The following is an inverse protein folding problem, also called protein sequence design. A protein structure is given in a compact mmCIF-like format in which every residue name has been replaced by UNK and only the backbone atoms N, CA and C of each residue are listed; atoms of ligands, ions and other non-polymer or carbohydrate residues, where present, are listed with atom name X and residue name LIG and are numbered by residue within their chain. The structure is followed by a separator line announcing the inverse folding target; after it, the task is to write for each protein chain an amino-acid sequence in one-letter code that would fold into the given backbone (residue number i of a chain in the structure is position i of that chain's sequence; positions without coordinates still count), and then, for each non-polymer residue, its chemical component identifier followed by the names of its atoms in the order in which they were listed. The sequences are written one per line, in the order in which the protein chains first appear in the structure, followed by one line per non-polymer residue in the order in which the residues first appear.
data_IF_556682686026
#
_entry.id   IF_556682686026
#
_cell.length_a   1.000
_cell.length_b   1.000
_cell.length_c   1.000
_cell.angle_alpha   90.00
_cell.angle_beta   90.00
_cell.angle_gamma   90.00
#
_symmetry.space_group_name_H-M   'P 1'
#
loop_
_entity.id
_entity.type
_entity.pdbx_description
1 polymer ?
#
# COMPACT_ATOMS: atom_id res chain seq x y z
N UNK A 1 10.83 -11.44 -23.13
CA UNK A 1 10.26 -10.71 -22.35
C UNK A 1 10.91 -10.45 -21.17
N UNK A 2 11.39 -8.93 -20.75
CA UNK A 2 12.20 -8.31 -19.73
C UNK A 2 11.39 -8.26 -18.69
N UNK A 3 11.65 -9.54 -17.23
CA UNK A 3 11.70 -9.61 -16.43
C UNK A 3 11.31 -8.28 -15.55
N UNK A 4 9.91 -7.34 -15.23
CA UNK A 4 9.67 -6.36 -14.36
C UNK A 4 9.10 -6.79 -12.93
N UNK A 5 10.13 -6.46 -11.55
CA UNK A 5 9.58 -6.61 -10.67
C UNK A 5 8.80 -5.57 -10.20
N UNK A 6 7.94 -5.79 -9.30
CA UNK A 6 7.44 -4.36 -8.27
C UNK A 6 7.90 -4.71 -7.11
N UNK A 7 8.79 -4.48 -6.48
CA UNK A 7 9.67 -4.54 -5.45
C UNK A 7 9.87 -3.49 -4.32
N UNK A 8 9.82 -2.06 -5.48
CA UNK A 8 9.55 -0.86 -4.41
C UNK A 8 9.31 0.22 -5.17
N UNK A 9 8.54 1.11 -4.54
CA UNK A 9 7.60 2.26 -5.58
C UNK A 9 8.57 3.28 -5.81
N UNK A 10 10.04 3.58 -5.05
CA UNK A 10 11.16 4.34 -5.42
C UNK A 10 11.72 4.11 -6.98
N UNK A 11 11.48 3.01 -7.33
CA UNK A 11 12.40 2.98 -8.35
C UNK A 11 11.45 3.45 -9.60
N UNK A 12 10.02 3.39 -9.48
CA UNK A 12 9.40 4.16 -10.40
C UNK A 12 9.05 5.67 -10.26
N UNK A 13 9.51 6.17 -11.84
CA UNK A 13 9.54 7.47 -12.18
C UNK A 13 8.17 7.83 -12.40
N UNK A 14 7.74 9.45 -12.37
CA UNK A 14 6.70 9.73 -12.44
C UNK A 14 5.07 9.15 -13.52
N UNK A 15 6.19 9.22 -14.79
CA UNK A 15 5.22 8.51 -16.15
C UNK A 15 4.78 6.83 -15.14
N UNK A 16 5.71 6.01 -15.01
CA UNK A 16 5.18 5.22 -14.92
C UNK A 16 3.85 4.95 -13.59
N UNK A 17 3.79 5.33 -12.57
CA UNK A 17 3.24 5.63 -11.60
C UNK A 17 1.77 6.58 -12.20
N UNK A 18 1.84 7.02 -13.29
CA UNK A 18 0.37 7.82 -13.64
C UNK A 18 -0.20 6.10 -14.69
N UNK A 19 1.05 5.58 -15.80
CA UNK A 19 0.68 4.30 -16.43
C UNK A 19 -0.03 3.54 -15.30
N UNK A 20 0.42 3.02 -14.29
CA UNK A 20 -0.44 2.01 -13.91
C UNK A 20 -1.39 2.93 -12.80
N UNK A 21 -1.37 3.87 -12.36
CA UNK A 21 -3.07 4.51 -12.06
C UNK A 21 -3.91 4.18 -13.28
N UNK A 22 -3.67 4.68 -14.45
CA UNK A 22 -4.85 4.44 -15.57
C UNK A 22 -5.06 3.09 -15.43
N UNK A 23 -3.63 2.04 -15.49
CA UNK A 23 -4.02 0.85 -15.77
C UNK A 23 -5.33 0.52 -14.83
N UNK A 24 -5.22 0.80 -13.56
CA UNK A 24 -6.43 0.72 -12.28
C UNK A 24 -7.68 1.18 -12.56
N UNK A 25 -7.40 2.06 -12.86
CA UNK A 25 -9.12 2.82 -13.15
C UNK A 25 -9.39 2.00 -14.57
N UNK A 26 -8.88 1.37 -15.55
CA UNK A 26 -9.68 0.62 -16.77
C UNK A 26 -9.99 -0.84 -16.13
N UNK A 27 -9.45 -1.30 -14.46
CA UNK A 27 -9.76 -2.52 -14.24
C UNK A 27 -11.28 -2.45 -13.08
N UNK A 28 -11.22 -0.97 -12.91
CA UNK A 28 -12.82 -0.55 -11.98
C UNK A 28 -13.58 -0.05 -13.10
N UNK A 29 -13.05 0.26 -14.29
CA UNK A 29 -14.60 0.78 -15.21
C UNK A 29 -14.83 -0.76 -16.14
N UNK A 30 -14.19 -1.89 -16.00
CA UNK A 30 -14.26 -2.42 -16.86
C UNK A 30 -13.58 -4.09 -15.90
N UNK A 31 -14.14 -4.61 -14.69
CA UNK A 31 -13.65 -5.71 -14.35
C UNK A 31 -13.61 -6.96 -14.83
N UNK A 32 -12.91 -8.02 -14.97
CA UNK A 32 -13.08 -9.71 -14.39
C UNK A 32 -12.84 -9.78 -15.85
N UNK A 33 -11.95 -9.74 -16.51
CA UNK A 33 -10.93 -9.92 -17.61
C UNK A 33 -10.01 -10.98 -17.24
N UNK A 34 -10.28 -11.67 -18.96
CA UNK A 34 -9.16 -13.29 -18.94
C UNK A 34 -7.73 -13.15 -19.24
N UNK A 35 -7.32 -11.74 -18.81
CA UNK A 35 -5.53 -10.81 -19.54
C UNK A 35 -4.76 -12.18 -18.36
N UNK A 36 -4.92 -13.10 -17.80
CA UNK A 36 -4.19 -14.07 -17.30
C UNK A 36 -4.44 -15.43 -17.52
N UNK A 37 -5.16 -15.26 -18.53
CA UNK A 37 -5.69 -17.22 -18.61
C UNK A 37 -4.64 -18.05 -18.72
N UNK A 38 -4.60 -18.74 -17.83
CA UNK A 38 -3.27 -19.80 -18.29
C UNK A 38 -2.03 -19.37 -17.55
N UNK A 39 -2.24 -18.43 -16.79
CA UNK A 39 -1.16 -18.13 -15.96
C UNK A 39 -0.99 -18.97 -14.85
N UNK A 40 -0.06 -19.00 -14.02
CA UNK A 40 -0.20 -19.07 -12.14
C UNK A 40 0.41 -18.03 -11.51
N UNK A 41 0.12 -17.83 -10.47
CA UNK A 41 0.06 -16.74 -9.34
C UNK A 41 0.53 -17.34 -8.36
N UNK A 42 1.80 -17.54 -7.69
CA UNK A 42 2.05 -17.75 -6.22
C UNK A 42 2.06 -16.64 -5.23
N UNK A 43 1.19 -16.99 -3.97
CA UNK A 43 1.03 -16.32 -3.10
C UNK A 43 2.10 -16.54 -2.24
N UNK A 44 3.08 -15.94 -1.61
CA UNK A 44 3.97 -16.56 -0.26
C UNK A 44 3.60 -15.68 0.83
N UNK A 45 3.22 -15.90 1.92
CA UNK A 45 2.83 -15.11 3.16
C UNK A 45 3.51 -15.50 3.79
N UNK A 46 5.12 -15.22 4.29
CA UNK A 46 5.99 -15.83 5.34
C UNK A 46 5.33 -14.50 6.64
N UNK A 47 4.66 -13.78 6.59
CA UNK A 47 4.22 -13.09 7.36
C UNK A 47 2.32 -12.96 7.61
N UNK A 48 1.51 -13.31 8.35
CA UNK A 48 0.19 -13.36 8.02
C UNK A 48 -0.26 -12.14 7.86
N UNK A 49 -0.77 -12.15 6.67
CA UNK A 49 -1.88 -10.95 6.10
C UNK A 49 -2.91 -10.50 5.46
N UNK A 50 -4.17 -10.96 6.03
CA UNK A 50 -5.29 -11.87 5.35
C UNK A 50 -5.76 -10.72 4.33
N UNK A 51 -5.77 -9.26 4.55
CA UNK A 51 -6.68 -8.51 3.32
C UNK A 51 -6.10 -8.36 2.35
N UNK A 52 -4.73 -8.09 2.28
CA UNK A 52 -3.40 -8.18 1.71
C UNK A 52 -3.14 -9.60 0.82
N UNK A 53 -3.11 -11.12 1.23
CA UNK A 53 -3.44 -11.73 0.43
C UNK A 53 -4.59 -12.03 -0.11
N UNK A 54 -5.59 -12.24 0.36
CA UNK A 54 -7.14 -12.31 -0.23
C UNK A 54 -7.43 -11.33 -1.38
N UNK A 55 -7.10 -9.73 -1.33
CA UNK A 55 -6.46 -9.03 -2.15
C UNK A 55 -5.90 -8.98 -3.27
N UNK A 56 -5.02 -9.95 -3.04
CA UNK A 56 -4.09 -10.76 -4.16
C UNK A 56 -4.10 -11.42 -5.04
N UNK A 57 -4.93 -12.45 -4.05
CA UNK A 57 -6.11 -13.72 -4.71
C UNK A 57 -7.11 -13.44 -5.23
N UNK A 58 -8.01 -12.48 -4.80
CA UNK A 58 -8.96 -11.86 -5.76
C UNK A 58 -8.25 -11.33 -6.92
N UNK A 59 -7.61 -10.35 -7.11
CA UNK A 59 -6.94 -9.70 -8.37
C UNK A 59 -6.44 -10.74 -9.93
N UNK A 60 -5.90 -11.79 -8.78
CA UNK A 60 -5.35 -13.06 -10.02
C UNK A 60 -6.68 -13.39 -10.43
N UNK A 61 -7.49 -14.29 -9.75
CA UNK A 61 -8.85 -15.11 -10.24
C UNK A 61 -9.70 -13.49 -11.10
N UNK A 62 -10.03 -12.32 -11.04
CA UNK A 62 -10.57 -11.67 -11.92
C UNK A 62 -9.43 -11.11 -13.06
N UNK A 63 -8.44 -11.45 -13.37
CA UNK A 63 -7.58 -11.95 -14.35
C UNK A 63 -7.58 -12.78 -15.11
N UNK A 64 -8.62 -14.17 -14.37
CA UNK A 64 -8.62 -15.47 -15.20
C UNK A 64 -7.43 -16.13 -14.62
N UNK A 65 -6.62 -15.99 -13.57
CA UNK A 65 -5.59 -16.72 -13.09
C UNK A 65 -5.61 -17.75 -12.61
N UNK A 66 -4.84 -19.13 -12.16
CA UNK A 66 -4.83 -19.95 -11.81
C UNK A 66 -4.11 -19.06 -9.51
N UNK A 67 -4.20 -19.77 -9.20
CA UNK A 67 -4.00 -19.22 -7.60
C UNK A 67 -3.37 -20.62 -6.94
N UNK A 68 -1.75 -20.10 -6.43
CA UNK A 68 -1.30 -21.21 -5.48
C UNK A 68 -0.61 -20.50 -4.27
N UNK A 69 0.03 -21.20 -3.35
CA UNK A 69 0.53 -20.64 -2.39
C UNK A 69 0.12 -20.99 -0.85
N UNK A 70 0.78 -20.30 0.05
CA UNK A 70 0.60 -20.83 1.57
C UNK A 70 0.11 -19.24 1.99
N UNK A 71 -0.46 -19.07 3.55
CA UNK A 71 -0.73 -17.87 4.04
C UNK A 71 -0.12 -17.52 5.22
N UNK A 72 0.77 -18.65 5.75
CA UNK A 72 1.96 -19.34 7.19
C UNK A 72 3.17 -19.83 6.99
N UNK A 73 4.08 -19.33 6.91
CA UNK A 73 5.22 -19.86 6.91
C UNK A 73 5.53 -21.26 7.69
N UNK A 74 4.89 -21.55 8.97
CA UNK A 74 4.83 -22.75 9.64
C UNK A 74 3.69 -23.85 8.63
N UNK A 75 3.03 -23.73 7.66
CA UNK A 75 2.71 -24.36 6.76
C UNK A 75 3.30 -24.58 6.01
N UNK A 76 4.48 -24.17 5.47
CA UNK A 76 5.90 -24.48 4.40
C UNK A 76 7.01 -25.33 5.03
N UNK A 77 7.08 -25.70 4.02
CA UNK A 77 8.59 -26.50 3.93
C UNK A 77 9.90 -25.44 4.93
N UNK A 78 9.90 -24.33 5.06
CA UNK A 78 10.20 -23.82 5.72
C UNK A 78 10.75 -23.89 7.49
N UNK A 79 9.42 -24.91 8.23
CA UNK A 79 9.45 -25.65 9.01
C UNK A 79 10.59 -26.54 9.29
N UNK A 80 11.23 -27.27 7.94
CA UNK A 80 12.29 -27.80 8.12
C UNK A 80 13.84 -27.42 7.83
N UNK A 81 13.61 -25.96 7.93
CA UNK A 81 15.07 -26.02 7.11
C UNK A 81 15.18 -25.38 6.20
N UNK A 82 13.95 -25.45 5.26
CA UNK A 82 14.29 -24.78 3.38
C UNK A 82 14.32 -23.27 3.72
N UNK A 83 15.38 -22.81 2.64
CA UNK A 83 15.85 -21.87 2.69
C UNK A 83 15.10 -20.86 1.75
N UNK A 84 14.97 -19.46 2.11
CA UNK A 84 13.91 -18.48 1.22
C UNK A 84 14.70 -19.04 0.01
N UNK A 85 15.51 -18.90 -0.55
CA UNK A 85 16.74 -19.21 -1.51
C UNK A 85 15.72 -20.83 -2.66
N UNK A 86 15.81 -21.42 -2.10
CA UNK A 86 15.17 -23.06 -2.67
C UNK A 86 14.08 -22.71 -2.28
N UNK A 87 13.01 -21.94 -1.44
CA UNK A 87 11.46 -21.93 -1.61
C UNK A 87 11.39 -21.09 -3.26
N UNK A 88 11.90 -20.14 -3.53
CA UNK A 88 11.78 -18.85 -4.42
C UNK A 88 12.22 -19.90 -5.48
N UNK A 89 13.37 -20.74 -5.62
CA UNK A 89 13.61 -20.98 -6.64
C UNK A 89 12.86 -22.19 -7.04
N UNK A 90 12.21 -23.48 -6.24
CA UNK A 90 10.94 -24.10 -6.66
C UNK A 90 10.13 -23.53 -6.57
N UNK A 91 9.52 -22.58 -6.23
CA UNK A 91 7.84 -22.20 -6.85
C UNK A 91 8.20 -21.41 -7.99
N UNK A 92 9.62 -21.19 -8.50
CA UNK A 92 9.40 -20.25 -9.94
C UNK A 92 9.48 -21.15 -10.95
N UNK A 93 9.48 -22.42 -10.27
CA UNK A 93 9.23 -23.90 -11.71
C UNK A 93 7.56 -24.11 -11.73
N UNK A 94 6.57 -23.03 -11.26
CA UNK A 94 5.38 -23.86 -10.84
C UNK A 94 4.22 -22.49 -10.79
N UNK A 95 5.27 -21.00 -10.97
CA UNK A 95 4.63 -19.71 -11.19
C UNK A 95 5.12 -19.20 -12.06
N UNK A 96 4.21 -18.17 -13.13
CA UNK A 96 4.58 -17.19 -13.92
C UNK A 96 5.08 -16.11 -12.85
N UNK A 97 4.52 -15.43 -12.18
CA UNK A 97 4.87 -14.70 -10.81
C UNK A 97 4.48 -15.00 -9.90
N UNK A 98 5.35 -14.88 -8.43
CA UNK A 98 5.00 -14.57 -7.36
C UNK A 98 4.76 -13.71 -6.50
N UNK A 99 3.78 -13.52 -5.82
CA UNK A 99 3.25 -12.21 -4.97
C UNK A 99 3.99 -12.60 -3.52
N UNK A 100 5.27 -11.93 -3.05
CA UNK A 100 5.83 -12.45 -1.85
C UNK A 100 5.68 -11.27 -0.29
N UNK A 101 5.57 -11.77 0.25
CA UNK A 101 5.61 -10.96 2.06
C UNK A 101 6.27 -11.80 3.10
N UNK A 102 6.86 -11.08 3.22
CA UNK A 102 7.87 -11.42 4.16
C UNK A 102 8.43 -10.79 5.36
N UNK A 103 8.47 -10.84 6.97
CA UNK A 103 9.16 -10.46 7.99
C UNK A 103 10.60 -9.82 8.10
N UNK A 104 11.33 -10.32 7.60
CA UNK A 104 12.35 -9.79 7.08
C UNK A 104 12.65 -8.85 5.98
N UNK A 105 13.10 -7.42 6.14
CA UNK A 105 13.55 -6.47 5.30
C UNK A 105 14.32 -6.97 4.33
N UNK A 106 14.40 -6.25 3.33
CA UNK A 106 15.14 -6.91 1.66
C UNK A 106 14.67 -7.94 1.18
N UNK A 107 13.82 -9.07 2.07
CA UNK A 107 14.28 -10.86 1.85
C UNK A 107 13.26 -10.53 0.21
N UNK A 108 12.29 -9.53 -0.29
CA UNK A 108 11.58 -9.54 -1.38
C UNK A 108 12.72 -8.75 -2.40
N UNK A 109 13.42 -8.09 -1.76
CA UNK A 109 14.44 -7.58 -3.03
C UNK A 109 15.36 -8.57 -3.24
N UNK A 110 16.26 -9.41 -2.48
CA UNK A 110 17.00 -10.97 -2.52
C UNK A 110 15.87 -11.68 -3.30
N UNK A 111 14.65 -12.12 -3.31
CA UNK A 111 13.93 -13.19 -3.95
C UNK A 111 13.81 -12.46 -5.20
N UNK A 112 13.96 -10.90 -5.84
CA UNK A 112 13.64 -10.53 -7.23
C UNK A 112 15.11 -10.56 -7.63
N UNK A 113 16.22 -10.75 -7.45
CA UNK A 113 17.55 -11.05 -8.03
C UNK A 113 17.67 -12.41 -8.35
N UNK A 114 17.29 -13.74 -7.21
CA UNK A 114 17.55 -14.70 -7.88
C UNK A 114 16.62 -15.56 -8.63
N UNK A 115 14.78 -15.12 -8.61
CA UNK A 115 13.83 -15.85 -9.02
C UNK A 115 14.12 -15.24 -10.32
N UNK A 116 13.86 -16.25 -11.60
CA UNK A 116 13.79 -16.67 -13.19
C UNK A 116 12.13 -15.78 -13.44
N UNK A 117 11.44 -15.79 -12.36
CA UNK A 117 10.31 -15.22 -12.22
C UNK A 117 10.49 -13.27 -11.93
N UNK A 118 9.08 -12.69 -12.39
CA UNK A 118 8.55 -11.20 -11.49
C UNK A 118 8.13 -11.56 -10.15
N UNK A 119 9.11 -11.28 -9.04
CA UNK A 119 8.44 -10.89 -7.83
C UNK A 119 7.73 -9.43 -7.37
N UNK A 120 7.05 -9.63 -6.68
CA UNK A 120 5.46 -8.57 -5.88
C UNK A 120 6.07 -8.04 -4.64
N UNK A 121 6.56 -7.55 -4.03
CA UNK A 121 6.87 -7.00 -2.67
C UNK A 121 4.78 -6.83 -2.51
N UNK A 122 4.42 -7.48 -1.64
CA UNK A 122 3.22 -7.35 -0.97
C UNK A 122 3.61 -7.08 1.06
N UNK A 123 4.62 -6.57 1.30
CA UNK A 123 5.33 -6.21 2.35
C UNK A 123 6.31 -6.77 2.66
N UNK A 124 7.28 -6.36 3.03
CA UNK A 124 8.77 -6.70 3.64
C UNK A 124 8.91 -5.83 5.14
N UNK A 125 9.28 -6.77 5.95
CA UNK A 125 9.69 -6.20 7.51
C UNK A 125 8.86 -4.92 7.81
N UNK A 126 9.57 -3.81 8.42
CA UNK A 126 9.16 -2.48 8.91
C UNK A 126 9.52 -1.87 7.71
N UNK A 127 9.62 -2.06 6.49
CA UNK A 127 10.70 -1.71 5.46
C UNK A 127 9.82 -0.79 4.42
N UNK A 128 9.35 -1.59 3.81
CA UNK A 128 8.39 -1.17 2.56
C UNK A 128 7.33 -2.12 2.03
N UNK A 129 6.35 -1.41 1.63
CA UNK A 129 4.44 -1.84 1.34
C UNK A 129 3.90 -1.49 -0.02
N UNK A 130 5.13 -1.35 -1.14
CA UNK A 130 4.74 -0.87 -2.89
C UNK A 130 3.24 -1.08 -3.11
N UNK A 131 2.47 -2.35 -2.76
CA UNK A 131 1.18 -2.16 -3.17
C UNK A 131 0.55 -1.47 -1.99
N UNK A 132 0.44 -1.41 -1.25
CA UNK A 132 -0.55 -0.62 -0.49
C UNK A 132 -0.23 1.04 -0.95
N UNK A 133 1.34 1.45 -1.40
CA UNK A 133 1.11 3.22 -1.41
C UNK A 133 0.78 3.58 -3.19
N UNK A 134 0.86 2.26 -3.73
CA UNK A 134 -0.45 2.51 -5.39
C UNK A 134 -1.21 2.09 -5.09
N UNK A 135 -2.50 1.74 -4.18
CA UNK A 135 -3.83 1.61 -3.97
C UNK A 135 -3.74 3.33 -3.43
N UNK A 136 -2.78 3.73 -2.50
CA UNK A 136 -3.40 5.26 -1.99
C UNK A 136 -3.19 6.48 -3.29
N UNK A 137 -1.93 6.28 -3.76
CA UNK A 137 -2.06 6.75 -4.75
C UNK A 137 -3.09 6.99 -5.99
N UNK A 138 -3.74 5.31 -5.93
CA UNK A 138 -4.97 5.62 -7.14
C UNK A 138 -5.97 6.28 -6.21
N UNK A 139 -6.52 5.95 -4.50
CA UNK A 139 -6.98 6.43 -4.16
C UNK A 139 -7.11 7.82 -3.61
N UNK A 140 -6.53 8.22 -3.87
CA UNK A 140 -5.53 10.22 -3.57
C UNK A 140 -6.54 10.46 -5.57
N UNK A 141 -5.95 9.92 -6.02
CA UNK A 141 -6.22 10.38 -7.80
C UNK A 141 -7.26 10.25 -7.96
N UNK A 142 -8.20 9.09 -7.74
CA UNK A 142 -9.48 8.77 -7.82
C UNK A 142 -10.47 10.17 -6.86
N UNK A 143 -10.14 10.33 -6.18
CA UNK A 143 -10.80 11.49 -4.66
C UNK A 143 -10.27 12.95 -5.40
N UNK A 144 -9.56 13.15 -5.54
CA UNK A 144 -8.94 14.16 -5.62
C UNK A 144 -8.78 15.16 -7.09
N UNK A 145 -8.91 13.97 -8.13
CA UNK A 145 -8.93 14.01 -9.61
C UNK A 145 -7.03 14.62 -10.29
N UNK A 146 -6.33 14.62 -9.06
CA UNK A 146 -5.23 14.73 -9.09
C UNK A 146 -4.30 14.25 -7.96
N UNK A 147 -2.76 14.36 -8.33
CA UNK A 147 -2.14 14.34 -7.32
C UNK A 147 -1.43 15.65 -6.81
N UNK A 148 -1.29 16.29 -7.94
CA UNK A 148 -0.73 17.43 -8.16
C UNK A 148 -0.91 18.62 -6.57
N UNK A 149 0.42 18.98 -6.32
CA UNK A 149 0.18 20.41 -4.87
C UNK A 149 -1.41 19.79 -3.82
N UNK A 150 -0.95 18.65 -3.34
CA UNK A 150 -2.23 18.25 -1.95
C UNK A 150 -1.47 18.27 -0.99
N UNK A 151 -2.49 19.10 0.26
CA UNK A 151 -2.12 18.63 1.54
C UNK A 151 -2.48 17.44 2.36
N UNK A 152 -1.45 16.82 2.40
CA UNK A 152 -1.69 15.43 2.83
C UNK A 152 -1.27 15.41 4.31
N UNK A 153 -2.12 15.10 5.23
CA UNK A 153 -2.29 15.42 6.56
C UNK A 153 -1.65 13.42 7.29
N UNK A 154 -0.75 13.54 7.33
CA UNK A 154 -0.49 11.94 7.90
C UNK A 154 -0.11 12.09 10.05
N UNK A 155 -1.26 10.77 10.15
CA UNK A 155 -1.50 11.09 11.65
C UNK A 155 -1.28 9.71 12.63
N UNK A 156 -0.77 9.92 13.32
CA UNK A 156 -0.47 8.46 14.73
C UNK A 156 0.97 8.03 14.27
N UNK A 157 1.18 6.90 14.08
CA UNK A 157 2.41 6.25 14.44
C UNK A 157 3.34 7.04 12.77
N UNK A 158 3.84 7.67 12.90
CA UNK A 158 4.67 8.08 11.98
C UNK A 158 6.07 7.48 11.97
N UNK A 159 7.10 6.51 13.19
CA UNK A 159 7.91 6.30 13.13
C UNK A 159 8.07 4.75 12.41
N UNK A 160 6.98 4.15 12.54
CA UNK A 160 6.70 2.48 12.21
C UNK A 160 6.39 2.68 11.17
N UNK A 161 5.06 3.53 10.77
CA UNK A 161 4.22 3.37 9.80
C UNK A 161 4.92 2.96 8.20
N UNK A 162 5.64 2.46 8.11
CA UNK A 162 6.03 1.97 6.26
C UNK A 162 5.13 2.61 5.63
N UNK A 163 3.50 2.32 5.72
CA UNK A 163 3.21 3.09 4.36
C UNK A 163 2.54 4.35 4.28
N UNK A 164 3.00 5.85 5.24
CA UNK A 164 3.44 7.00 5.19
C UNK A 164 4.76 6.74 4.56
N UNK A 165 6.07 6.18 4.88
CA UNK A 165 6.99 6.08 4.43
C UNK A 165 7.36 6.40 2.91
N UNK A 166 6.44 4.82 2.09
CA UNK A 166 6.03 4.45 1.25
C UNK A 166 5.49 5.60 0.33
N UNK A 167 4.55 6.36 0.84
CA UNK A 167 3.79 7.36 0.11
C UNK A 167 4.33 8.72 0.18
N UNK A 168 5.55 9.00 1.04
CA UNK A 168 6.55 10.35 0.32
C UNK A 168 6.96 10.05 -0.01
N UNK A 169 8.00 9.07 -0.58
CA UNK A 169 8.42 8.36 -1.34
C UNK A 169 8.29 8.70 -2.41
N UNK A 170 6.72 7.82 -2.83
CA UNK A 170 6.28 8.06 -4.36
C UNK A 170 5.74 9.47 -4.34
N UNK A 171 5.00 10.71 -3.76
CA UNK A 171 4.81 11.59 -4.16
C UNK A 171 5.69 12.74 -4.50
N UNK A 172 6.79 12.11 -4.00
CA UNK A 172 8.25 13.41 -4.76
C UNK A 172 7.85 13.92 -5.76
N UNK A 173 7.20 13.01 -6.72
CA UNK A 173 7.01 13.50 -7.96
C UNK A 173 6.05 14.54 -8.29
N UNK A 174 4.95 14.94 -7.34
CA UNK A 174 3.90 15.78 -7.35
C UNK A 174 3.97 16.94 -6.45
N UNK A 175 4.82 17.70 -6.10
CA UNK A 175 4.66 18.24 -5.19
C UNK A 175 3.87 18.72 -3.91
N UNK A 176 3.73 17.72 -2.84
CA UNK A 176 2.55 17.71 -1.63
C UNK A 176 3.38 18.83 -1.20
N UNK A 177 2.41 19.21 0.38
CA UNK A 177 2.71 19.83 1.40
C UNK A 177 2.47 18.66 2.47
N UNK A 178 3.39 17.93 2.83
CA UNK A 178 2.69 16.75 4.19
C UNK A 178 2.50 17.44 5.45
N UNK A 179 1.68 17.26 6.57
CA UNK A 179 1.78 17.72 7.50
C UNK A 179 1.60 16.73 8.21
N UNK A 180 2.65 16.56 9.49
CA UNK A 180 3.10 15.44 10.61
C UNK A 180 2.35 15.76 11.68
N UNK A 181 1.38 14.68 11.92
CA UNK A 181 1.02 15.05 13.38
C UNK A 181 0.88 13.46 14.35
N UNK A 182 1.91 13.50 15.25
CA UNK A 182 2.12 12.66 15.86
C UNK A 182 2.90 12.78 17.26
N UNK A 183 2.67 12.00 17.73
CA UNK A 183 3.43 12.30 19.39
C UNK A 183 4.61 12.27 19.34
N UNK A 184 5.07 13.16 20.14
CA UNK A 184 7.25 12.69 20.22
C UNK A 184 7.60 11.27 20.27
N UNK A 185 6.97 10.30 20.54
CA UNK A 185 8.06 9.12 20.53
C UNK A 185 7.62 8.27 19.26
N UNK A 186 6.71 8.83 18.57
CA UNK A 186 5.88 8.30 17.22
C UNK A 186 6.19 9.35 16.18
N UNK A 187 6.75 10.25 16.40
CA UNK A 187 7.37 11.42 15.11
C UNK A 187 7.63 10.83 13.70
N UNK A 188 7.75 11.24 12.78
CA UNK A 188 8.12 11.18 11.55
C UNK A 188 10.32 10.93 11.56
N UNK A 189 10.74 9.82 11.95
CA UNK A 189 12.03 9.58 11.89
C UNK A 189 12.62 10.96 10.98
N UNK A 190 14.18 11.38 11.33
CA UNK A 190 14.95 12.41 10.56
C UNK A 190 15.08 11.97 8.94
N UNK A 191 15.57 10.94 8.83
CA UNK A 191 15.97 10.12 7.41
C UNK A 191 14.69 11.03 6.45
N UNK A 192 13.25 10.63 6.75
CA UNK A 192 12.23 11.36 5.99
C UNK A 192 12.11 12.32 6.13
N UNK A 193 12.72 12.86 7.09
CA UNK A 193 12.62 14.68 6.85
C UNK A 193 14.11 14.81 5.67
N UNK A 194 14.47 14.45 6.45
CA UNK A 194 16.10 14.82 5.28
C UNK A 194 15.58 14.47 3.82
N UNK A 195 15.07 13.32 3.67
CA UNK A 195 14.24 13.11 2.17
C UNK A 195 13.39 14.13 1.56
N UNK A 196 12.71 14.25 2.08
CA UNK A 196 11.70 15.78 2.11
C UNK A 196 12.55 16.49 1.59
N UNK A 197 13.29 17.30 2.42
CA UNK A 197 14.65 18.43 1.77
C UNK A 197 15.49 18.19 0.81
N UNK A 198 15.76 17.13 0.95
CA UNK A 198 15.72 16.71 -0.50
C UNK A 198 15.41 16.33 -2.22
N UNK A 199 14.19 16.23 -1.84
CA UNK A 199 13.64 16.07 -3.22
C UNK A 199 12.52 17.73 -3.15
N UNK A 200 12.88 18.57 -2.32
CA UNK A 200 12.11 20.14 -2.74
C UNK A 200 10.63 19.84 -1.93
N UNK A 201 10.50 18.36 -1.51
CA UNK A 201 8.99 18.32 -0.70
C UNK A 201 8.58 19.06 0.67
N UNK A 202 7.93 20.01 0.81
CA UNK A 202 7.27 20.59 1.63
C UNK A 202 7.08 19.69 3.16
N UNK A 203 7.23 19.92 3.83
CA UNK A 203 6.60 19.96 5.36
C UNK A 203 6.20 21.00 6.77
N UNK A 204 5.08 20.29 7.30
CA UNK A 204 5.30 21.03 8.52
C UNK A 204 4.77 19.87 9.78
N UNK A 205 5.36 20.43 10.79
CA UNK A 205 5.19 19.87 12.23
C UNK A 205 4.01 20.10 12.74
N UNK A 206 2.85 19.72 13.29
CA UNK A 206 1.49 20.01 14.38
C UNK A 206 1.80 19.37 15.64
N UNK A 207 2.28 20.04 16.75
CA UNK A 207 2.06 19.69 17.81
C UNK A 207 0.82 19.10 18.33
N UNK A 208 -0.64 19.23 17.70
CA UNK A 208 -2.02 18.98 18.51
C UNK A 208 -2.74 18.55 17.07
N UNK A 209 -3.97 17.66 17.43
CA UNK A 209 -4.54 17.63 16.34
C UNK A 209 -6.15 17.66 16.51
N UNK A 210 -6.13 18.87 16.35
CA UNK A 210 -7.77 19.49 15.98
C UNK A 210 -8.47 19.50 14.72
N UNK A 211 -9.75 20.02 14.91
CA UNK A 211 -10.36 20.45 13.64
C UNK A 211 -9.69 21.39 13.35
N UNK A 212 -8.82 22.87 13.42
CA UNK A 212 -8.13 23.85 13.11
C UNK A 212 -7.37 23.44 11.84
N UNK A 213 -6.36 22.29 12.56
CA UNK A 213 -5.29 21.74 12.16
C UNK A 213 -5.43 21.10 11.34
N UNK A 214 -6.63 20.19 10.94
CA UNK A 214 -6.58 19.53 9.54
C UNK A 214 -7.79 20.28 8.56
N UNK A 215 -8.45 21.86 8.99
CA UNK A 215 -9.95 22.03 8.40
C UNK A 215 -9.18 22.10 6.66
N UNK A 216 -7.99 22.14 6.10
CA UNK A 216 -7.22 22.72 4.61
C UNK A 216 -6.60 21.00 4.34
N UNK A 217 -6.96 20.29 4.95
CA UNK A 217 -6.34 19.01 4.60
C UNK A 217 -7.33 18.76 3.16
N UNK A 218 -6.70 18.07 2.31
CA UNK A 218 -7.21 16.88 0.86
C UNK A 218 -7.24 15.74 0.92
N UNK A 219 -6.44 15.31 1.96
CA UNK A 219 -6.23 14.02 2.26
C UNK A 219 -5.73 13.98 3.87
N UNK A 220 -6.38 13.12 4.54
CA UNK A 220 -6.09 12.89 6.12
C UNK A 220 -5.94 11.52 6.11
N UNK A 221 -4.35 11.12 6.35
CA UNK A 221 -4.32 9.56 6.54
C UNK A 221 -4.13 9.64 7.62
N UNK A 222 -4.88 8.81 8.41
CA UNK A 222 -4.92 8.13 9.70
C UNK A 222 -3.74 6.80 10.00
N UNK A 223 -2.74 6.35 11.25
CA UNK A 223 -2.58 5.21 10.98
C UNK A 223 -2.59 4.82 12.46
N UNK A 224 -2.38 3.39 12.54
CA UNK A 224 -2.69 2.94 13.86
C UNK A 224 -1.61 3.02 14.41
N UNK A 225 -1.33 2.93 15.99
CA UNK A 225 -0.56 3.02 16.73
C UNK A 225 0.15 1.16 16.95
N UNK A 226 1.00 0.94 16.61
CA UNK A 226 1.60 -0.63 16.27
C UNK A 226 2.20 -1.39 17.35
N UNK A 227 0.96 -1.59 18.25
CA UNK A 227 1.79 -2.42 20.03
C UNK A 227 3.47 -3.17 19.31
N UNK A 228 2.40 -4.60 18.51
CA UNK A 228 4.16 -5.26 18.01
C UNK A 228 5.27 -4.68 17.94
N UNK A 229 5.39 -3.23 18.17
CA UNK A 229 6.66 -2.61 17.75
C UNK A 229 7.67 -2.19 19.08
N UNK A 230 6.54 -2.43 19.77
CA UNK A 230 6.95 -1.61 21.39
C UNK A 230 7.53 -2.51 22.05
N UNK A 231 8.77 -1.93 22.43
CA UNK A 231 9.40 -2.82 23.21
C UNK A 231 9.19 -2.88 25.00
N UNK A 232 8.27 -1.78 25.28
CA UNK A 232 8.08 -1.53 26.12
C UNK A 232 6.54 -1.10 26.21
N UNK A 233 5.41 -1.70 26.71
CA UNK A 233 4.29 -1.80 27.24
C UNK A 233 3.59 -0.63 27.48
N UNK A 234 4.52 0.09 28.59
CA UNK A 234 4.18 1.27 29.55
C UNK A 234 4.38 2.35 28.22
N UNK A 235 5.26 2.29 27.11
CA UNK A 235 4.88 3.14 26.46
C UNK A 235 3.88 3.24 25.26
N UNK A 236 3.71 2.00 24.79
CA UNK A 236 2.44 1.72 24.12
C UNK A 236 0.93 2.29 24.70
N UNK A 237 1.23 2.31 26.06
CA UNK A 237 -0.33 2.48 26.77
C UNK A 237 -0.29 4.25 26.68
N UNK A 238 0.92 4.70 26.71
CA UNK A 238 0.73 5.96 27.15
C UNK A 238 0.35 6.67 25.61
N UNK A 239 0.60 6.07 24.16
CA UNK A 239 0.24 6.89 23.09
C UNK A 239 -0.78 6.27 22.13
N UNK A 240 -0.96 4.62 22.67
CA UNK A 240 -2.29 4.40 21.92
C UNK A 240 -3.44 4.91 21.31
N UNK A 241 -3.66 6.08 22.35
CA UNK A 241 -5.19 6.50 22.47
C UNK A 241 -4.84 8.26 22.48
N UNK A 242 -3.09 8.70 22.04
CA UNK A 242 -3.41 10.08 21.61
C UNK A 242 -4.42 11.06 20.71
N UNK A 243 -4.65 10.12 19.71
CA UNK A 243 -4.88 10.99 18.65
C UNK A 243 -6.37 9.55 17.99
N UNK A 244 -7.50 10.34 18.33
CA UNK A 244 -8.95 9.49 17.93
C UNK A 244 -9.14 10.61 17.00
N UNK A 245 -9.49 10.07 15.82
CA UNK A 245 -10.11 11.00 14.72
C UNK A 245 -11.78 10.95 15.36
N UNK A 246 -12.91 11.91 15.63
CA UNK A 246 -14.74 11.94 16.04
C UNK A 246 -14.46 12.54 14.70
N UNK A 247 -16.28 12.59 14.46
CA UNK A 247 -16.92 12.97 13.76
C UNK A 247 -17.32 14.83 14.00
N UNK A 248 -17.36 14.80 14.93
CA UNK A 248 -16.93 15.90 15.81
C UNK A 248 -15.90 16.90 15.23
N UNK A 249 -14.65 16.70 14.92
CA UNK A 249 -13.49 17.20 14.31
C UNK A 249 -13.35 17.35 12.46
N UNK A 250 -14.99 17.26 11.96
CA UNK A 250 -14.73 17.31 10.58
C UNK A 250 -15.73 18.16 10.47
N UNK A 251 -16.10 19.53 11.23
CA UNK A 251 -17.10 20.30 10.55
C UNK A 251 -16.91 21.24 10.08
N UNK A 252 -15.11 21.47 9.89
CA UNK A 252 -14.73 22.65 9.26
C UNK A 252 -13.27 22.34 7.77
N UNK A 253 -13.88 20.64 7.76
CA UNK A 253 -13.09 20.21 7.25
C UNK A 253 -13.55 20.37 5.02
N UNK A 254 -12.72 20.31 4.18
CA UNK A 254 -13.08 20.79 2.45
C UNK A 254 -13.69 19.96 2.44
N UNK A 255 -15.02 20.31 1.73
CA UNK A 255 -15.67 19.34 0.73
C UNK A 255 -15.46 18.03 0.48
N UNK A 256 -14.35 18.15 -0.54
CA UNK A 256 -13.37 17.42 -1.40
C UNK A 256 -12.48 16.27 -0.20
N UNK A 257 -11.99 16.73 0.88
CA UNK A 257 -11.15 15.90 2.14
C UNK A 257 -11.33 14.32 1.96
N UNK A 258 -10.76 13.55 1.69
CA UNK A 258 -10.74 12.46 2.17
C UNK A 258 -9.95 11.38 3.23
N UNK A 259 -10.53 10.72 3.97
CA UNK A 259 -10.17 10.08 5.63
C UNK A 259 -9.69 8.85 4.65
N UNK A 260 -8.68 8.41 4.70
CA UNK A 260 -7.60 7.70 4.88
C UNK A 260 -6.52 6.85 5.65
N UNK A 261 -7.01 4.93 5.42
CA UNK A 261 -6.02 4.28 6.15
C UNK A 261 -5.84 3.19 5.85
N UNK A 262 -4.41 2.50 6.00
CA UNK A 262 -3.71 1.21 5.84
C UNK A 262 -4.78 0.15 6.31
N UNK A 263 -5.59 0.14 7.60
CA UNK A 263 -5.94 -0.79 7.61
C UNK A 263 -5.14 -1.96 8.64
N UNK A 264 -5.85 -2.93 9.78
CA UNK A 264 -6.79 -2.67 10.62
C UNK A 264 -6.79 -1.20 11.24
N UNK A 265 -8.04 -0.61 11.48
CA UNK A 265 -7.76 0.17 12.44
C UNK A 265 -8.27 -0.44 14.27
N UNK A 266 -7.91 0.46 15.07
CA UNK A 266 -8.14 -0.27 16.48
C UNK A 266 -9.58 0.95 16.91
N UNK A 267 -8.69 1.73 17.35
CA UNK A 267 -9.16 3.13 18.33
C UNK A 267 -9.00 4.71 17.33
N UNK A 268 -8.23 4.76 16.25
CA UNK A 268 -7.33 6.20 15.89
C UNK A 268 -8.91 6.53 14.90
N UNK A 269 -9.73 5.91 14.45
CA UNK A 269 -10.99 6.28 14.23
C UNK A 269 -11.66 6.15 14.74
N UNK A 270 -13.12 6.89 15.30
CA UNK A 270 -14.37 6.58 16.15
C UNK A 270 -15.01 5.82 14.91
N UNK A 271 -15.92 5.38 15.39
CA UNK A 271 -17.06 4.32 14.91
C UNK A 271 -18.08 5.74 14.14
N UNK A 272 -18.00 6.99 15.02
CA UNK A 272 -18.97 7.99 14.24
C UNK A 272 -18.92 8.66 13.08
N UNK A 273 -17.26 8.21 12.66
CA UNK A 273 -16.83 9.30 11.57
C UNK A 273 -17.29 7.76 9.76
N UNK A 274 -17.76 6.55 10.28
CA UNK A 274 -18.12 5.58 9.66
C UNK A 274 -18.89 6.07 8.20
N UNK A 275 -20.50 6.72 8.64
CA UNK A 275 -21.04 6.94 8.28
C UNK A 275 -21.05 8.48 7.61
N UNK A 276 -19.67 9.31 7.51
CA UNK A 276 -19.37 10.29 7.08
C UNK A 276 -19.07 10.64 5.98
N UNK A 277 -19.30 11.73 4.98
CA UNK A 277 -19.28 11.48 3.30
C UNK A 277 -17.47 11.39 2.87
N UNK A 278 -16.70 11.67 4.15
CA UNK A 278 -14.92 11.88 4.51
C UNK A 278 -14.54 10.49 4.81
N UNK A 279 -15.37 10.08 5.56
CA UNK A 279 -14.49 8.45 5.29
C UNK A 279 -14.35 8.02 3.81
N UNK A 280 -13.58 7.52 3.65
CA UNK A 280 -12.79 6.71 2.71
C UNK A 280 -11.92 5.46 2.63
N UNK A 281 -11.82 4.87 3.41
CA UNK A 281 -10.60 4.06 4.18
C UNK A 281 -11.43 2.53 3.47
N UNK A 282 -12.63 2.22 3.65
CA UNK A 282 -13.20 1.37 3.21
C UNK A 282 -13.05 0.97 1.87
N UNK A 283 -13.02 1.91 0.93
CA UNK A 283 -13.46 2.41 -0.60
C UNK A 283 -11.90 1.96 -1.02
N UNK A 284 -10.89 2.88 -0.26
CA UNK A 284 -9.50 2.64 -0.20
C UNK A 284 -8.98 0.76 -0.31
N UNK A 285 -9.53 0.26 0.63
CA UNK A 285 -9.16 -0.95 1.05
C UNK A 285 -9.87 -1.64 -0.50
N UNK A 286 -10.64 -1.94 -0.97
CA UNK A 286 -11.27 -2.24 -2.22
C UNK A 286 -10.15 -1.72 -3.66
N UNK A 287 -10.23 -0.40 -3.93
CA UNK A 287 -9.26 0.29 -4.61
C UNK A 287 -8.06 -0.32 -4.65
N UNK A 288 -7.42 -1.44 -3.60
CA UNK A 288 -6.58 -2.42 -3.73
C UNK A 288 -6.46 -3.73 -4.88
N UNK A 289 -8.09 -3.82 -5.36
CA UNK A 289 -7.69 -4.59 -6.00
C UNK A 289 -7.53 -4.37 -7.51
N UNK A 290 -7.60 -3.23 -8.02
CA UNK A 290 -7.73 -2.41 -9.87
C UNK A 290 -6.41 -2.49 -9.30
N UNK A 291 -5.58 -1.49 -8.27
CA UNK A 291 -4.17 -1.60 -8.31
C UNK A 291 -3.16 -2.55 -8.23
N UNK A 292 -3.52 -3.96 -8.15
CA UNK A 292 -2.93 -5.54 -7.87
C UNK A 292 -2.99 -5.69 -9.06
N UNK A 293 -4.14 -5.56 -10.31
CA UNK A 293 -4.41 -6.09 -11.31
C UNK A 293 -3.48 -5.03 -12.03
N UNK A 294 -3.22 -3.99 -12.08
CA UNK A 294 -2.54 -3.62 -12.81
C UNK A 294 -0.86 -3.63 -12.20
N UNK A 295 -0.69 -3.98 -10.90
CA UNK A 295 0.73 -4.98 -10.75
C UNK A 295 1.11 -6.37 -11.79
N UNK A 296 0.11 -6.86 -11.57
CA UNK A 296 0.12 -8.19 -12.11
C UNK A 296 0.03 -7.61 -13.95
N UNK A 297 0.02 -7.62 -14.17
CA UNK A 297 -0.40 -6.48 -15.83
C UNK A 297 0.90 -6.45 -16.14
N UNK A 298 1.52 -5.04 -14.99
CA UNK A 298 3.19 -4.60 -15.70
C UNK A 298 4.02 -5.26 -15.42
N UNK A 299 4.25 -6.24 -14.63
CA UNK A 299 5.17 -7.16 -14.32
C UNK A 299 5.14 -8.28 -15.16
N UNK A 300 3.93 -8.97 -16.15
CA UNK A 300 3.90 -9.84 -16.94
C UNK A 300 4.28 -9.08 -18.25
N UNK A 301 4.28 -7.56 -18.71
CA UNK A 301 4.75 -7.37 -19.89
C UNK A 301 2.81 -6.58 -20.54
N UNK A 302 2.08 -6.56 -19.70
CA UNK A 302 0.91 -6.50 -20.56
C UNK A 302 -0.08 -5.27 -20.63
N UNK A 303 0.00 -4.36 -21.65
CA UNK A 303 -0.02 -2.99 -21.89
C UNK A 303 -1.36 -2.43 -21.48
N UNK A 304 -1.60 -1.20 -21.76
CA UNK A 304 -3.01 -0.23 -21.30
C UNK A 304 -3.64 -0.61 -22.41
N UNK A 305 -3.07 -0.76 -24.03
CA UNK A 305 -3.62 -0.36 -24.94
C UNK A 305 -4.53 -2.17 -25.35
N UNK A 306 -3.32 -3.12 -24.36
CA UNK A 306 -4.11 -4.51 -24.68
C UNK A 306 -5.08 -4.49 -23.70
N UNK A 307 -5.42 -4.22 -22.40
CA UNK A 307 -6.39 -3.77 -21.79
C UNK A 307 -7.40 -3.15 -21.93
N UNK A 308 -7.50 -2.06 -22.72
CA UNK A 308 -8.43 -1.77 -23.31
C UNK A 308 -9.00 -2.37 -24.47
N UNK A 309 -8.31 -3.12 -25.26
CA UNK A 309 -8.64 -3.53 -26.54
C UNK A 309 -9.04 -5.56 -26.24
N UNK A 310 -9.48 -5.84 -25.23
CA UNK A 310 -9.52 -7.20 -24.35
C UNK A 310 -10.96 -6.81 -23.94
N UNK A 311 -11.22 -7.92 -24.79
CA UNK A 311 -13.10 -8.36 -24.65
C UNK A 311 -13.80 -9.08 -24.21
N UNK A 312 -12.58 -9.64 -23.55
CA UNK A 312 -13.27 -11.12 -22.71
C UNK A 312 -13.60 -10.70 -21.55
N UNK A 313 -14.81 -11.25 -21.04
CA UNK A 313 -15.32 -11.23 -19.79
C UNK A 313 -15.32 -12.41 -19.22
N UNK A 314 -15.32 -12.75 -17.73
CA UNK A 314 -15.11 -13.53 -16.90
C UNK A 314 -16.57 -13.80 -16.38
N UNK A 315 -17.69 -14.68 -16.91
CA UNK A 315 -18.60 -14.79 -16.09
C UNK A 315 -18.90 -15.01 -15.02
#
# INVERSE_FOLDING_TARGET
MEKRNFVTIADLDKQQLLYLLQMAEEFELHPNRELLKGKVVATLFFEPSTRTQLSFQTAANRLGARVIGFSDAKTSSTTKGETLKDTILMVSNYADIIVMRHFIEGATQYASEIAPVPIVNAGDGAHMHPSQCLLDLYSIYKTQGTLENLNIYLVGDLKYGRTVHSLIMAMRHFNPTFHFIAPKELAMPQEYKDYCAANGIRYVEHAEFTEEEIADADILYMTRVQKERFSDLMEYERVKNVYILRNSMLGKAKPNMKIMHPLPRVNEIAYDVDDNPHAYYIQQAKNGLFAREAIYCHCLGITLDEIRNDKTIIE
#
